data_IF_751627014666
#
_entry.id   IF_751627014666
#
_cell.length_a   1.000
_cell.length_b   1.000
_cell.length_c   1.000
_cell.angle_alpha   90.00
_cell.angle_beta   90.00
_cell.angle_gamma   90.00
#
_symmetry.space_group_name_H-M   'P 1'
#
loop_
_entity.id
_entity.type
_entity.pdbx_description
1 polymer ?
#
# COMPACT_ATOMS: atom_id res chain seq x y z
N UNK A 1 -16.29 17.15 0.81
CA UNK A 1 -15.36 16.32 0.07
C UNK A 1 -15.90 15.27 -0.13
N UNK A 2 -16.02 15.23 -1.63
CA UNK A 2 -17.53 13.69 -2.27
C UNK A 2 -16.27 12.67 -2.12
N UNK A 3 -17.21 11.62 -1.41
CA UNK A 3 -16.64 10.36 -1.97
C UNK A 3 -16.19 9.97 -2.95
N UNK A 4 -15.46 9.78 -3.85
CA UNK A 4 -15.31 9.27 -5.22
C UNK A 4 -15.47 7.80 -5.16
N UNK A 5 -16.75 7.44 -5.52
CA UNK A 5 -17.21 5.87 -5.25
C UNK A 5 -17.52 5.30 -4.32
N UNK A 6 -18.26 3.99 -4.73
CA UNK A 6 -19.00 3.97 -3.65
C UNK A 6 -17.69 2.63 -3.44
N UNK A 7 -17.42 1.62 -2.59
CA UNK A 7 -16.72 0.63 -2.78
C UNK A 7 -17.56 -0.95 -3.12
N UNK A 8 -16.61 -1.28 -3.89
CA UNK A 8 -17.32 -2.35 -4.37
C UNK A 8 -17.19 -4.04 -3.48
N UNK A 9 -16.18 -3.91 -2.76
CA UNK A 9 -15.47 -5.58 -1.76
C UNK A 9 -16.31 -5.55 -0.61
N UNK A 10 -16.61 -6.39 -0.09
CA UNK A 10 -17.05 -6.28 1.06
C UNK A 10 -16.12 -5.86 2.19
N UNK A 11 -15.21 -5.94 2.16
CA UNK A 11 -13.68 -5.65 2.83
C UNK A 11 -13.46 -3.94 2.84
N UNK A 12 -13.74 -3.65 1.19
CA UNK A 12 -13.76 -1.90 1.67
C UNK A 12 -14.89 -1.32 1.87
N UNK A 13 -15.78 -2.15 1.97
CA UNK A 13 -17.62 -1.81 2.55
C UNK A 13 -17.27 -1.28 4.17
N UNK A 14 -16.54 -2.63 4.61
CA UNK A 14 -16.41 -2.51 5.89
C UNK A 14 -15.49 -1.54 6.87
N UNK A 15 -14.28 -1.35 5.77
CA UNK A 15 -13.01 -0.37 6.31
C UNK A 15 -14.11 1.44 6.40
N UNK A 16 -14.64 1.85 4.79
CA UNK A 16 -15.20 2.58 4.92
C UNK A 16 -16.29 3.06 6.21
N UNK A 17 -16.83 2.00 6.73
CA UNK A 17 -18.08 2.22 7.54
C UNK A 17 -17.69 1.98 9.07
N UNK A 18 -16.35 1.89 9.42
CA UNK A 18 -15.60 2.39 10.71
C UNK A 18 -15.00 3.14 10.83
N UNK A 19 -14.59 3.86 9.60
CA UNK A 19 -13.62 5.23 9.48
C UNK A 19 -14.15 6.36 8.59
N UNK A 20 -15.37 6.57 8.81
CA UNK A 20 -15.80 7.95 8.67
C UNK A 20 -15.54 9.54 8.48
N UNK A 21 -14.07 9.36 8.98
CA UNK A 21 -12.82 10.84 9.09
C UNK A 21 -11.87 10.11 8.13
N UNK A 22 -11.74 11.15 7.12
CA UNK A 22 -10.69 11.20 6.61
C UNK A 22 -9.12 10.73 7.64
N UNK A 23 -8.79 9.23 7.34
CA UNK A 23 -7.89 8.60 8.06
C UNK A 23 -7.42 6.84 7.54
N UNK A 24 -6.35 7.06 7.68
CA UNK A 24 -5.07 5.59 6.65
C UNK A 24 -6.15 4.41 7.09
N UNK A 25 -6.32 3.51 6.09
CA UNK A 25 -6.50 1.90 6.15
C UNK A 25 -5.56 1.42 5.93
N UNK A 26 -4.79 0.47 7.05
CA UNK A 26 -3.66 -0.63 7.02
C UNK A 26 -4.28 -1.92 7.23
N UNK A 27 -3.25 -2.85 7.09
CA UNK A 27 -3.80 -4.30 6.90
C UNK A 27 -2.26 -5.16 6.87
N UNK A 28 -2.18 -5.95 7.54
CA UNK A 28 -1.16 -7.49 7.54
C UNK A 28 -2.08 -8.50 6.74
N UNK A 29 -1.06 -8.91 5.87
CA UNK A 29 -1.06 -9.94 4.90
C UNK A 29 -0.13 -11.11 5.28
N UNK A 30 -0.68 -11.98 5.68
CA UNK A 30 0.09 -13.17 6.12
C UNK A 30 0.44 -14.57 5.69
N UNK A 31 0.69 -15.51 5.51
CA UNK A 31 0.87 -16.63 4.86
C UNK A 31 2.30 -17.11 4.35
N UNK A 32 2.25 -18.40 4.16
CA UNK A 32 3.77 -19.22 3.55
C UNK A 32 4.11 -18.53 2.01
N UNK A 33 5.68 -18.67 1.88
CA UNK A 33 6.26 -18.21 1.01
C UNK A 33 5.95 -18.82 -0.07
N UNK A 34 5.36 -18.19 -1.31
CA UNK A 34 4.97 -18.50 -2.72
C UNK A 34 3.50 -18.47 -2.75
N UNK A 35 2.66 -18.27 -1.68
CA UNK A 35 0.92 -17.86 -1.53
C UNK A 35 0.88 -17.16 -2.42
N UNK A 36 1.80 -16.03 -2.81
CA UNK A 36 1.43 -15.09 -3.85
C UNK A 36 0.87 -13.05 -3.18
N UNK A 37 1.16 -13.45 -1.59
CA UNK A 37 1.22 -12.42 -1.20
C UNK A 37 1.71 -10.80 -2.13
N UNK A 38 2.66 -11.04 -2.17
CA UNK A 38 3.75 -9.87 -2.99
C UNK A 38 3.09 -9.78 -4.28
N UNK A 39 2.34 -10.61 -4.99
CA UNK A 39 1.55 -10.73 -6.40
C UNK A 39 0.46 -9.99 -5.99
N UNK A 40 -0.32 -10.23 -4.88
CA UNK A 40 -2.11 -9.75 -4.34
C UNK A 40 -1.55 -8.25 -3.82
N UNK A 41 -0.50 -8.06 -3.22
CA UNK A 41 -0.38 -6.30 -3.02
C UNK A 41 -0.09 -5.29 -4.50
N UNK A 42 0.93 -5.72 -5.18
CA UNK A 42 1.25 -5.35 -6.27
C UNK A 42 0.19 -5.18 -7.19
N UNK A 43 -0.90 -6.40 -7.65
CA UNK A 43 -2.19 -5.93 -7.96
C UNK A 43 -3.16 -5.17 -7.97
N UNK A 44 -3.48 -5.05 -6.45
CA UNK A 44 -4.28 -4.49 -5.61
C UNK A 44 -3.78 -3.08 -6.05
N UNK A 45 -2.37 -2.59 -5.63
CA UNK A 45 -2.27 -1.26 -5.61
C UNK A 45 -1.89 -0.88 -7.53
N UNK A 46 -2.40 -2.02 -8.25
CA UNK A 46 -2.18 -1.65 -9.98
C UNK A 46 -3.67 -1.31 -10.05
N UNK A 47 -4.69 -2.14 -9.11
CA UNK A 47 -6.48 -1.98 -9.75
C UNK A 47 -6.52 -0.63 -9.44
N UNK A 48 -5.88 0.03 -7.69
CA UNK A 48 -6.37 1.60 -7.57
C UNK A 48 -5.66 2.12 -8.08
N UNK A 49 -4.54 2.39 -8.63
CA UNK A 49 -4.20 3.45 -9.61
C UNK A 49 -5.15 3.20 -10.90
N UNK A 50 -4.85 2.19 -11.53
CA UNK A 50 -5.88 2.25 -12.82
C UNK A 50 -7.09 2.61 -12.76
N UNK A 51 -7.93 2.14 -11.60
CA UNK A 51 -9.11 2.46 -11.61
C UNK A 51 -10.20 3.34 -10.25
N UNK A 52 -8.77 3.59 -9.46
CA UNK A 52 -9.29 4.22 -8.30
C UNK A 52 -8.84 5.80 -9.01
N UNK A 53 -8.04 5.73 -9.57
CA UNK A 53 -7.50 7.11 -9.93
C UNK A 53 -7.37 7.41 -11.41
N UNK A 54 -7.81 6.26 -12.50
CA UNK A 54 -7.73 6.45 -13.57
C UNK A 54 -6.56 6.45 -14.28
N UNK A 55 -5.65 6.06 -14.10
CA UNK A 55 -3.85 6.26 -14.72
C UNK A 55 -3.98 5.51 -16.01
N UNK A 56 -2.74 5.58 -17.24
CA UNK A 56 -2.77 4.94 -17.98
C UNK A 56 -2.18 3.51 -17.79
N UNK A 57 -2.08 2.50 -18.26
CA UNK A 57 -1.71 1.21 -17.78
C UNK A 57 -0.35 1.28 -17.29
N UNK A 58 0.08 1.65 -18.25
CA UNK A 58 1.89 1.95 -17.94
C UNK A 58 2.19 2.48 -16.79
N UNK A 59 1.45 3.80 -16.80
CA UNK A 59 1.58 4.55 -15.50
C UNK A 59 1.23 3.87 -14.44
N UNK A 60 0.23 3.10 -13.89
CA UNK A 60 -0.22 2.54 -13.09
C UNK A 60 0.36 1.50 -12.89
N UNK A 61 1.34 1.03 -13.59
CA UNK A 61 2.47 0.18 -13.27
C UNK A 61 3.70 0.58 -12.52
N UNK A 62 3.82 1.65 -13.19
CA UNK A 62 5.35 2.31 -13.04
C UNK A 62 5.13 2.94 -11.23
N UNK A 63 3.91 3.72 -11.64
CA UNK A 63 3.24 4.33 -9.84
C UNK A 63 3.14 2.94 -9.01
N UNK A 64 2.97 2.02 -8.94
CA UNK A 64 2.36 0.48 -8.78
C UNK A 64 4.02 -0.14 -8.24
N UNK A 65 5.10 0.06 -9.11
CA UNK A 65 6.05 -0.53 -8.36
C UNK A 65 6.69 0.19 -7.57
N UNK A 66 6.61 1.86 -7.80
CA UNK A 66 7.33 2.99 -7.00
C UNK A 66 6.68 2.78 -5.74
N UNK A 67 5.38 2.22 -5.29
CA UNK A 67 4.94 2.12 -3.78
C UNK A 67 5.54 0.56 -3.09
N UNK A 68 5.88 -0.02 -3.90
CA UNK A 68 6.51 -1.64 -3.26
C UNK A 68 7.67 -0.99 -2.87
N UNK A 69 7.68 -1.27 -1.18
CA UNK A 69 9.11 -1.00 -0.82
C UNK A 69 9.32 -1.89 -0.03
N UNK A 70 10.44 -2.48 0.25
CA UNK A 70 11.23 -3.70 1.21
C UNK A 70 12.02 -3.00 2.31
N UNK A 71 12.43 -2.19 2.11
CA UNK A 71 13.29 -1.68 3.44
C UNK A 71 12.70 -0.71 4.15
N UNK A 72 13.10 -0.78 5.82
CA UNK A 72 12.34 0.34 6.22
C UNK A 72 12.92 1.80 5.90
N UNK A 73 13.88 2.32 5.50
CA UNK A 73 14.93 3.60 5.92
C UNK A 73 13.85 4.69 4.14
N UNK A 74 13.53 3.48 3.14
CA UNK A 74 12.80 4.00 2.10
C UNK A 74 11.06 4.15 2.35
N UNK A 75 10.75 3.21 3.29
CA UNK A 75 9.27 3.44 3.86
C UNK A 75 9.05 5.12 4.25
N UNK A 76 10.26 5.11 5.10
CA UNK A 76 10.25 6.56 6.04
C UNK A 76 10.58 7.97 5.13
N UNK A 77 11.65 7.81 4.27
CA UNK A 77 12.05 8.48 2.73
C UNK A 77 10.57 8.75 2.42
N UNK A 78 9.96 7.90 1.94
CA UNK A 78 8.59 7.93 0.88
C UNK A 78 7.65 9.07 1.76
N UNK A 79 7.31 8.46 3.11
CA UNK A 79 6.37 9.29 3.67
C UNK A 79 6.78 10.66 4.30
N UNK A 80 8.01 11.25 4.23
CA UNK A 80 8.45 12.02 4.22
C UNK A 80 8.47 12.81 3.31
N UNK A 81 8.80 12.07 2.29
CA UNK A 81 8.47 13.29 0.94
C UNK A 81 7.31 13.42 0.25
N UNK A 82 5.90 12.80 0.56
CA UNK A 82 4.73 12.89 0.38
C UNK A 82 4.19 13.95 1.54
N UNK A 83 5.08 13.71 2.66
CA UNK A 83 4.90 14.56 4.00
C UNK A 83 4.84 16.24 3.32
N UNK A 84 6.35 16.62 2.87
CA UNK A 84 7.02 17.71 2.39
C UNK A 84 6.23 17.94 1.24
N UNK A 85 5.41 17.66 0.47
CA UNK A 85 4.94 17.90 -0.33
C UNK A 85 3.17 18.44 -0.49
N UNK A 86 3.07 17.76 0.75
CA UNK A 86 1.77 17.86 1.33
C UNK A 86 0.64 17.19 0.51
N UNK A 87 1.30 16.52 -0.06
CA UNK A 87 -0.08 15.18 -0.72
C UNK A 87 -0.07 13.92 -0.20
N UNK A 88 -0.71 13.69 0.12
CA UNK A 88 -2.03 12.78 0.91
C UNK A 88 -1.22 11.54 0.10
N UNK A 89 -0.03 10.53 0.62
CA UNK A 89 -0.07 9.21 0.28
C UNK A 89 -1.02 8.50 -0.08
N UNK A 90 -1.32 8.03 -1.56
CA UNK A 90 -2.97 7.22 -1.96
C UNK A 90 -2.84 5.70 -1.25
N UNK A 91 -1.34 5.00 -1.23
CA UNK A 91 -1.18 4.02 -0.86
C UNK A 91 0.06 3.71 -1.07
N UNK A 92 0.63 2.61 -0.04
CA UNK A 92 1.72 1.82 -0.16
C UNK A 92 1.54 0.54 0.25
N UNK A 93 3.10 -0.09 0.09
CA UNK A 93 3.25 -1.79 0.41
C UNK A 93 4.19 -1.90 1.14
N UNK A 94 4.55 -1.98 2.12
CA UNK A 94 5.73 -2.49 2.53
C UNK A 94 5.75 -4.53 2.71
N UNK A 95 6.39 -5.33 1.54
CA UNK A 95 6.99 -6.02 1.37
C UNK A 95 7.93 -7.05 2.40
N UNK A 96 7.77 -8.36 2.47
CA UNK A 96 8.45 -8.71 3.41
C UNK A 96 8.78 -8.63 4.49
N UNK A 97 7.95 -7.45 5.29
CA UNK A 97 7.81 -6.94 6.61
C UNK A 97 8.28 -7.42 7.48
N UNK A 98 8.13 -8.98 7.40
CA UNK A 98 8.61 -10.17 8.73
C UNK A 98 9.75 -10.02 8.33
N UNK A 99 10.81 -9.95 8.27
CA UNK A 99 12.14 -9.79 8.01
C UNK A 99 12.72 -8.54 8.85
N UNK A 100 11.96 -7.60 8.71
CA UNK A 100 12.61 -6.00 9.19
C UNK A 100 11.56 -6.12 10.54
N UNK A 101 10.84 -6.36 10.61
CA UNK A 101 9.59 -6.40 12.15
C UNK A 101 9.91 -6.86 13.03
N UNK A 102 10.28 -8.14 12.65
CA UNK A 102 10.01 -9.29 13.73
C UNK A 102 11.55 -9.79 14.49
N UNK A 103 12.17 -8.77 14.12
CA UNK A 103 14.15 -8.51 15.66
C UNK A 103 14.74 -9.75 14.84
N UNK A 104 14.21 -10.24 13.57
CA UNK A 104 15.43 -11.23 13.11
C UNK A 104 16.53 -10.93 12.22
N UNK A 105 16.36 -9.43 12.02
CA UNK A 105 17.82 -8.87 11.12
C UNK A 105 18.43 -7.88 12.10
N UNK A 106 19.21 -8.58 13.20
CA UNK A 106 20.64 -8.10 12.50
C UNK A 106 21.28 -8.97 13.83
N UNK A 107 21.95 -9.37 12.95
CA UNK A 107 23.37 -10.76 12.65
C UNK A 107 23.42 -10.83 11.26
N UNK A 108 24.56 -10.37 11.19
CA UNK A 108 25.60 -10.28 9.60
C UNK A 108 25.55 -9.71 7.92
N UNK A 109 25.51 -9.20 7.41
CA UNK A 109 27.01 -8.84 7.49
C UNK A 109 26.85 -7.30 7.02
#
# INVERSE_FOLDING_TARGET
MEVVGEPKTFLAKRIAKEHTRIGFIGGIIYAPRGYGKSSFAIKTLFDLFKNGFGMEESEAWEESLDRLLFDLPDIVNRLQTELDKGEPTPALVGDDAGVYFSGQTYSAR
#
